data_IF_511065967542
#
_entry.id   IF_511065967542
#
_cell.length_a   1.000
_cell.length_b   1.000
_cell.length_c   1.000
_cell.angle_alpha   90.00
_cell.angle_beta   90.00
_cell.angle_gamma   90.00
#
_symmetry.space_group_name_H-M   'P 1'
#
loop_
_entity.id
_entity.type
_entity.pdbx_description
1 polymer ?
#
# COMPACT_ATOMS: atom_id res chain seq x y z
N UNK A 1 -6.61 0.52 26.36
CA UNK A 1 -5.58 0.56 26.46
C UNK A 1 -4.85 -0.36 25.49
N UNK A 2 -4.86 -0.19 24.43
CA UNK A 2 -4.54 -1.28 23.01
C UNK A 2 -3.21 -0.84 22.94
N UNK A 3 -2.38 -1.54 23.65
CA UNK A 3 -1.23 -2.44 23.13
C UNK A 3 -1.26 -2.59 21.60
N UNK A 4 -0.85 -1.73 20.96
CA UNK A 4 -0.37 -1.88 19.27
C UNK A 4 0.96 -2.42 19.21
N UNK A 5 1.13 -3.97 19.67
CA UNK A 5 2.27 -4.70 19.28
C UNK A 5 3.13 -4.01 18.35
N UNK A 6 2.15 -3.54 17.29
CA UNK A 6 2.56 -2.92 15.71
C UNK A 6 3.52 -2.05 15.76
N UNK A 7 2.87 -1.10 17.19
CA UNK A 7 4.14 0.12 17.19
C UNK A 7 5.50 0.27 17.50
N UNK A 8 5.35 -0.98 18.60
CA UNK A 8 6.42 -1.24 19.21
C UNK A 8 7.69 -1.34 18.26
N UNK A 9 6.92 -2.13 17.31
CA UNK A 9 8.01 -3.71 16.26
C UNK A 9 8.30 -2.18 15.31
N UNK A 10 7.28 -1.82 14.44
CA UNK A 10 8.01 -1.00 13.29
C UNK A 10 8.60 0.49 13.59
N UNK A 11 8.47 1.31 14.92
CA UNK A 11 8.86 2.76 15.28
C UNK A 11 10.16 1.87 15.40
N UNK A 12 10.58 1.01 16.35
CA UNK A 12 11.42 0.63 17.23
C UNK A 12 12.63 0.07 15.83
N UNK A 13 12.01 -0.52 14.60
CA UNK A 13 13.02 -0.93 13.34
C UNK A 13 13.40 0.64 12.68
N UNK A 14 12.50 1.52 12.69
CA UNK A 14 13.01 2.60 12.47
C UNK A 14 13.87 3.29 12.94
N UNK A 15 13.71 3.47 14.48
CA UNK A 15 14.42 4.11 15.13
C UNK A 15 16.26 3.49 15.44
N UNK A 16 16.20 2.39 15.65
CA UNK A 16 17.08 1.25 15.18
C UNK A 16 18.35 1.70 13.99
N UNK A 17 17.44 1.35 12.99
CA UNK A 17 18.00 2.10 11.53
C UNK A 17 18.73 3.37 11.62
N UNK A 18 17.82 4.28 11.94
CA UNK A 18 18.09 5.40 12.18
C UNK A 18 19.86 6.18 13.11
N UNK A 19 19.74 5.35 14.26
CA UNK A 19 20.44 5.55 15.32
C UNK A 19 22.18 4.46 14.85
N UNK A 20 21.59 3.02 14.62
CA UNK A 20 22.45 2.54 14.26
C UNK A 20 23.32 2.72 12.47
N UNK A 21 22.79 3.28 12.04
CA UNK A 21 23.22 3.75 10.62
C UNK A 21 22.99 2.18 9.88
N UNK A 22 22.12 1.48 9.96
CA UNK A 22 21.84 -0.27 9.28
C UNK A 22 20.60 -0.27 9.35
N UNK A 23 20.28 -1.78 8.48
CA UNK A 23 18.90 -2.52 7.87
C UNK A 23 19.01 -3.45 8.67
N UNK A 24 18.08 -3.74 10.05
CA UNK A 24 17.68 -4.91 9.60
C UNK A 24 18.93 -6.16 10.26
N UNK A 25 19.99 -5.31 11.04
CA UNK A 25 21.10 -5.95 11.71
C UNK A 25 20.55 -6.34 13.35
N UNK A 26 19.50 -5.93 13.70
CA UNK A 26 19.85 -5.96 15.54
C UNK A 26 18.32 -6.16 15.15
N UNK A 27 17.47 -6.70 16.30
CA UNK A 27 16.22 -6.94 16.77
C UNK A 27 16.00 -5.53 17.23
N UNK A 28 15.20 -5.02 17.33
CA UNK A 28 15.00 -3.09 17.74
C UNK A 28 14.33 -3.66 19.20
N UNK A 29 13.71 -4.65 19.89
CA UNK A 29 13.55 -5.09 21.28
C UNK A 29 14.51 -6.16 22.23
N UNK A 30 14.93 -6.70 21.34
CA UNK A 30 15.99 -7.90 22.29
C UNK A 30 17.45 -7.59 22.14
N UNK A 31 17.69 -6.76 21.13
CA UNK A 31 19.20 -6.10 20.65
C UNK A 31 19.83 -7.73 20.04
N UNK A 32 18.92 -9.01 19.67
CA UNK A 32 20.03 -9.79 18.93
C UNK A 32 20.14 -9.63 17.87
N UNK A 33 21.39 -10.06 17.39
CA UNK A 33 21.72 -9.99 15.83
C UNK A 33 21.23 -10.72 15.18
N UNK A 34 20.36 -10.42 14.27
CA UNK A 34 19.45 -10.54 12.82
C UNK A 34 20.10 -11.26 11.90
N UNK A 35 20.17 -12.87 11.77
CA UNK A 35 21.03 -13.39 10.19
C UNK A 35 19.75 -12.79 9.00
N UNK A 36 20.41 -12.59 7.62
CA UNK A 36 19.80 -12.29 6.88
C UNK A 36 19.16 -13.68 6.31
N UNK A 37 19.63 -14.82 6.34
CA UNK A 37 19.17 -16.02 5.91
C UNK A 37 18.05 -16.45 6.98
N UNK A 38 17.61 -15.21 8.00
CA UNK A 38 16.21 -16.27 8.70
C UNK A 38 14.82 -15.62 7.99
N UNK A 39 13.68 -16.77 7.80
CA UNK A 39 12.29 -16.19 7.42
C UNK A 39 12.46 -14.84 8.35
N UNK A 40 12.63 -14.13 9.11
CA UNK A 40 12.08 -13.12 9.49
C UNK A 40 12.26 -11.50 8.82
N UNK A 41 13.89 -12.04 9.00
CA UNK A 41 14.55 -10.84 7.77
C UNK A 41 14.18 -10.65 6.30
N UNK A 42 13.78 -11.82 5.98
CA UNK A 42 13.55 -12.31 4.91
C UNK A 42 12.11 -11.26 4.33
N UNK A 43 10.92 -11.76 5.34
CA UNK A 43 9.93 -10.97 5.07
C UNK A 43 9.93 -9.42 5.06
N UNK A 44 11.01 -8.89 6.04
CA UNK A 44 10.83 -7.34 6.50
C UNK A 44 11.70 -6.72 5.31
N UNK A 45 12.29 -7.45 4.60
CA UNK A 45 13.53 -7.17 3.25
C UNK A 45 12.37 -7.16 2.04
N UNK A 46 11.60 -8.18 2.02
CA UNK A 46 10.42 -8.12 0.85
C UNK A 46 9.45 -6.89 1.06
N UNK A 47 9.06 -6.21 1.96
CA UNK A 47 8.48 -5.35 2.77
C UNK A 47 8.62 -3.94 3.40
N UNK A 48 9.99 -3.40 2.49
CA UNK A 48 11.11 -2.30 3.46
C UNK A 48 10.35 -1.07 4.15
N UNK A 49 8.99 -1.02 4.26
CA UNK A 49 8.01 -0.22 4.67
C UNK A 49 9.35 0.94 5.77
N UNK A 50 9.27 0.07 6.91
CA UNK A 50 9.91 0.71 7.95
C UNK A 50 11.35 1.72 7.19
N UNK A 51 11.60 0.73 6.66
CA UNK A 51 13.26 1.44 6.14
C UNK A 51 13.18 2.49 5.33
N UNK A 52 11.74 2.34 4.33
CA UNK A 52 11.94 4.02 3.64
C UNK A 52 11.63 4.90 4.86
N UNK A 53 10.66 4.97 5.62
CA UNK A 53 10.51 5.95 6.64
C UNK A 53 11.82 5.78 7.55
N UNK A 54 12.88 5.20 7.56
CA UNK A 54 14.14 5.68 8.53
C UNK A 54 14.88 6.51 7.46
N UNK A 55 14.61 6.32 6.36
CA UNK A 55 15.61 6.64 5.12
C UNK A 55 14.79 8.35 5.29
N UNK A 56 13.97 8.08 4.96
CA UNK A 56 13.49 9.94 5.15
C UNK A 56 13.12 10.44 6.04
N UNK A 57 13.04 10.19 7.22
CA UNK A 57 13.46 10.58 8.68
C UNK A 57 14.89 11.06 9.13
N UNK A 58 15.86 10.55 8.47
CA UNK A 58 17.11 10.61 8.90
C UNK A 58 17.81 11.83 7.84
N UNK A 59 17.00 11.66 6.25
CA UNK A 59 17.42 12.81 5.47
C UNK A 59 16.81 14.02 6.23
N UNK A 60 15.85 13.99 6.52
CA UNK A 60 14.69 15.07 6.68
C UNK A 60 15.40 15.60 8.25
N UNK A 61 16.19 14.94 8.93
CA UNK A 61 16.99 15.23 10.16
C UNK A 61 15.95 15.41 11.11
N UNK A 62 14.72 14.14 11.10
CA UNK A 62 13.45 14.51 12.08
C UNK A 62 13.87 12.98 12.82
N UNK A 63 13.20 12.98 13.91
CA UNK A 63 12.51 11.73 14.48
C UNK A 63 12.14 10.84 13.88
N UNK A 64 12.13 9.69 13.88
CA UNK A 64 11.33 8.75 13.12
C UNK A 64 10.00 8.62 13.47
N UNK A 65 9.71 8.57 15.09
CA UNK A 65 8.41 8.29 15.51
C UNK A 65 7.28 9.76 15.14
N UNK A 66 7.80 10.83 14.60
CA UNK A 66 7.33 12.04 14.68
C UNK A 66 6.91 11.97 13.16
N UNK A 67 8.00 11.63 11.85
CA UNK A 67 7.70 11.28 10.72
C UNK A 67 6.30 10.44 10.68
N UNK A 68 6.27 8.88 11.60
CA UNK A 68 5.40 7.97 11.23
C UNK A 68 3.61 8.41 12.12
N UNK A 69 4.21 9.23 13.39
CA UNK A 69 2.86 9.36 13.61
C UNK A 69 2.04 10.69 12.94
N UNK A 70 3.01 11.92 12.79
CA UNK A 70 2.52 13.60 12.33
C UNK A 70 2.31 13.53 11.05
N UNK A 71 3.42 13.64 10.64
CA UNK A 71 3.93 14.07 8.91
C UNK A 71 3.12 13.23 7.70
N UNK A 72 4.06 11.53 8.05
CA UNK A 72 3.32 10.67 6.94
C UNK A 72 1.58 10.76 6.95
N UNK A 73 1.21 10.12 8.22
CA UNK A 73 -0.34 10.40 8.15
C UNK A 73 -1.36 11.94 7.50
N UNK A 74 -1.17 12.56 7.91
CA UNK A 74 -1.57 14.02 7.31
C UNK A 74 -1.15 13.82 5.70
N UNK A 75 -0.38 13.54 4.99
CA UNK A 75 0.16 13.63 3.51
C UNK A 75 -0.68 12.29 3.12
N UNK A 76 -0.52 11.22 3.45
CA UNK A 76 -1.27 9.99 3.34
C UNK A 76 -2.76 9.84 3.35
N UNK A 77 -3.49 10.71 4.08
CA UNK A 77 -4.64 10.65 4.30
C UNK A 77 -5.28 11.50 2.60
N UNK A 78 -5.14 12.78 2.84
CA UNK A 78 -5.16 13.49 1.74
C UNK A 78 -4.84 13.36 0.00
N UNK A 79 -3.95 12.38 0.20
CA UNK A 79 -3.67 11.26 -1.15
C UNK A 79 -4.22 10.34 -1.06
N UNK A 80 -4.88 9.53 -0.44
CA UNK A 80 -6.25 8.70 -0.02
C UNK A 80 -7.62 9.46 -0.09
N UNK A 81 -7.90 10.60 0.25
CA UNK A 81 -9.23 11.38 -0.06
C UNK A 81 -8.66 11.80 -1.69
N UNK A 82 -8.14 12.11 -1.83
CA UNK A 82 -7.58 13.07 -3.34
C UNK A 82 -8.03 11.40 -4.37
N UNK A 83 -7.55 10.35 -4.04
CA UNK A 83 -7.64 9.02 -4.83
C UNK A 83 -9.53 8.91 -4.80
N UNK A 84 -9.58 8.91 -3.69
CA UNK A 84 -11.57 8.32 -3.97
C UNK A 84 -11.98 9.29 -4.48
N UNK A 85 -11.59 10.63 -4.40
CA UNK A 85 -12.34 11.86 -5.39
C UNK A 85 -12.10 11.37 -7.17
N UNK A 86 -11.11 10.91 -7.67
CA UNK A 86 -10.67 10.26 -8.18
C UNK A 86 -11.59 9.00 -9.05
N UNK A 87 -11.65 9.04 -7.76
CA UNK A 87 -12.68 7.41 -8.26
C UNK A 87 -14.21 7.66 -7.89
N UNK A 88 -14.61 8.46 -7.23
CA UNK A 88 -16.17 9.46 -7.55
C UNK A 88 -16.16 9.65 -8.71
N UNK A 89 -15.18 10.22 -9.15
CA UNK A 89 -15.35 11.09 -10.80
C UNK A 89 -15.75 10.15 -11.82
N UNK A 90 -15.25 9.14 -11.87
CA UNK A 90 -15.38 7.54 -12.60
C UNK A 90 -16.39 7.21 -12.85
N UNK A 91 -16.68 7.18 -11.26
CA UNK A 91 -18.17 6.26 -10.85
C UNK A 91 -19.29 6.90 -11.20
N UNK A 92 -19.38 8.37 -11.35
CA UNK A 92 -20.41 9.35 -11.19
C UNK A 92 -20.47 10.16 -12.92
N UNK A 93 -19.51 9.46 -13.66
CA UNK A 93 -19.35 10.36 -15.46
C UNK A 93 -18.66 11.36 -15.11
N UNK A 94 -17.61 11.95 -14.32
CA UNK A 94 -17.24 13.74 -14.07
C UNK A 94 -18.34 14.52 -13.88
N UNK A 95 -19.61 14.18 -12.91
CA UNK A 95 -20.51 14.85 -12.42
C UNK A 95 -19.74 15.49 -11.06
N UNK A 96 -19.52 17.00 -10.86
CA UNK A 96 -19.11 16.92 -9.56
C UNK A 96 -19.50 17.17 -8.19
N UNK A 97 -20.85 17.24 -8.44
CA UNK A 97 -21.66 17.03 -7.19
C UNK A 97 -21.96 16.18 -6.73
N UNK A 98 -22.00 14.91 -7.32
CA UNK A 98 -22.07 13.72 -6.70
C UNK A 98 -20.94 13.25 -6.34
N UNK A 99 -20.05 13.44 -6.58
CA UNK A 99 -18.25 13.40 -6.74
C UNK A 99 -18.02 13.69 -4.97
N UNK A 100 -18.20 15.03 -4.63
CA UNK A 100 -18.35 15.67 -3.35
C UNK A 100 -19.43 14.98 -2.19
N UNK A 101 -20.57 15.01 -3.00
CA UNK A 101 -21.51 14.18 -1.97
C UNK A 101 -20.68 13.10 -1.64
N UNK A 102 -20.24 12.06 -2.59
CA UNK A 102 -20.02 10.88 -2.29
C UNK A 102 -18.60 10.60 -1.44
N UNK A 103 -18.17 11.76 -1.71
CA UNK A 103 -16.49 12.19 -0.62
C UNK A 103 -17.30 12.75 0.54
N UNK A 104 -17.95 13.37 0.70
CA UNK A 104 -18.64 13.72 2.20
C UNK A 104 -19.63 12.85 3.10
N UNK A 105 -20.19 11.26 2.59
CA UNK A 105 -20.66 10.58 3.09
C UNK A 105 -19.54 9.75 3.21
N UNK A 106 -18.22 9.26 2.65
CA UNK A 106 -17.26 8.83 2.86
C UNK A 106 -16.49 8.92 4.05
N UNK A 107 -16.29 10.29 4.48
CA UNK A 107 -15.80 10.91 5.46
C UNK A 107 -16.57 10.74 6.33
N UNK A 108 -17.89 10.99 6.48
CA UNK A 108 -18.68 10.12 7.47
C UNK A 108 -18.49 8.93 8.07
N UNK A 109 -18.89 8.26 6.88
CA UNK A 109 -18.39 6.65 7.27
C UNK A 109 -17.10 6.41 8.36
N UNK A 110 -15.99 6.77 6.99
CA UNK A 110 -14.49 6.67 8.01
C UNK A 110 -14.59 7.21 9.41
N UNK A 111 -15.23 8.37 10.05
CA UNK A 111 -15.33 9.24 11.10
C UNK A 111 -16.44 8.24 12.18
N UNK A 112 -17.44 7.42 11.63
CA UNK A 112 -18.24 6.98 12.75
C UNK A 112 -17.68 5.48 12.43
N UNK A 113 -16.88 4.66 11.84
CA UNK A 113 -16.41 3.83 11.73
C UNK A 113 -15.25 2.90 12.43
N UNK A 114 -15.28 3.71 13.57
CA UNK A 114 -14.14 3.29 14.71
C UNK A 114 -14.49 2.12 15.59
N UNK A 115 -15.10 1.14 15.37
CA UNK A 115 -15.75 0.33 15.87
C UNK A 115 -15.04 -0.92 15.89
N UNK A 116 -13.76 -1.23 15.85
CA UNK A 116 -12.53 -2.16 15.48
C UNK A 116 -11.23 -1.44 14.72
N UNK A 117 -10.26 -2.19 15.43
CA UNK A 117 -8.99 -1.44 14.89
C UNK A 117 -8.87 -2.44 13.72
N UNK A 118 -9.62 -2.87 12.93
CA UNK A 118 -9.76 -3.75 11.82
C UNK A 118 -10.39 -3.13 10.39
N UNK A 119 -11.35 -1.94 11.10
CA UNK A 119 -11.88 -1.45 10.26
C UNK A 119 -11.37 -0.36 9.29
N UNK A 120 -12.04 -0.18 7.61
CA UNK A 120 -11.28 0.73 7.11
C UNK A 120 -10.80 2.03 7.54
N UNK A 121 -11.73 2.40 8.40
CA UNK A 121 -11.69 3.77 9.20
C UNK A 121 -10.47 3.92 10.04
N UNK A 122 -10.40 2.96 10.77
CA UNK A 122 -8.91 2.81 11.20
C UNK A 122 -7.90 2.34 10.58
N UNK A 123 -7.95 1.69 9.87
CA UNK A 123 -6.47 1.32 9.04
C UNK A 123 -6.33 3.06 8.20
N UNK A 124 -7.18 3.49 7.80
CA UNK A 124 -7.09 4.91 7.16
C UNK A 124 -6.98 6.02 8.44
N UNK A 125 -7.57 6.27 9.55
CA UNK A 125 -7.70 7.43 10.46
C UNK A 125 -6.39 7.23 11.05
N UNK A 126 -6.52 6.11 11.85
CA UNK A 126 -5.10 6.10 13.20
C UNK A 126 -3.73 5.23 12.45
N UNK A 127 -3.87 3.93 11.65
CA UNK A 127 -2.79 3.06 11.46
C UNK A 127 -2.15 3.54 10.49
N UNK A 128 -2.31 4.46 9.72
CA UNK A 128 -2.32 4.71 7.89
C UNK A 128 -0.62 5.12 7.91
N UNK A 129 0.52 5.23 8.85
CA UNK A 129 1.49 4.92 9.11
C UNK A 129 2.30 3.44 8.89
N UNK A 130 1.61 2.50 8.97
CA UNK A 130 2.15 1.34 8.78
C UNK A 130 1.22 0.63 7.31
N UNK A 131 2.46 0.43 6.76
CA UNK A 131 2.37 -0.37 5.13
C UNK A 131 1.03 -0.87 5.58
N UNK A 132 0.84 -1.85 5.75
CA UNK A 132 -0.44 -2.53 5.78
C UNK A 132 -2.18 -2.21 5.40
N UNK A 133 -1.42 -0.58 6.10
CA UNK A 133 -2.47 0.42 6.48
C UNK A 133 -2.81 1.36 5.05
N UNK A 134 -1.76 1.82 4.72
CA UNK A 134 -1.33 2.44 3.25
C UNK A 134 -1.90 1.16 1.91
N UNK A 135 -1.21 -0.06 2.38
CA UNK A 135 -2.30 -0.79 1.25
C UNK A 135 -3.73 -1.05 1.19
N UNK A 136 -4.28 -1.20 2.35
CA UNK A 136 -5.93 -1.39 2.51
C UNK A 136 -6.42 -0.34 2.26
N UNK A 137 -5.57 1.17 1.98
CA UNK A 137 -6.05 2.48 2.14
C UNK A 137 -5.92 3.27 1.00
N UNK A 138 -5.14 3.07 0.49
CA UNK A 138 -4.28 3.53 -1.07
C UNK A 138 -4.10 2.29 -1.91
N UNK A 139 -3.28 1.53 -1.90
CA UNK A 139 -2.95 0.81 -2.71
C UNK A 139 -4.02 -0.29 -3.99
N UNK A 140 -4.90 -0.97 -2.83
CA UNK A 140 -6.14 -1.61 -3.27
C UNK A 140 -6.85 -0.74 -4.18
N UNK A 141 -7.69 0.84 -3.42
CA UNK A 141 -8.30 1.64 -4.46
C UNK A 141 -7.79 2.10 -5.32
N UNK A 142 -6.52 2.39 -5.57
CA UNK A 142 -5.37 2.74 -6.68
C UNK A 142 -5.75 1.63 -7.94
N UNK A 143 -5.91 0.32 -7.44
CA UNK A 143 -6.16 -0.86 -8.61
C UNK A 143 -7.49 -0.86 -9.18
N UNK A 144 -8.12 -0.18 -8.29
CA UNK A 144 -9.45 -0.22 -8.37
C UNK A 144 -9.51 0.73 -9.60
N UNK A 145 -9.36 1.84 -9.11
CA UNK A 145 -8.99 3.19 -10.53
C UNK A 145 -8.42 2.44 -11.90
N UNK A 146 -7.02 2.47 -11.44
CA UNK A 146 -6.48 1.64 -12.44
C UNK A 146 -7.06 0.86 -13.18
N UNK A 147 -7.33 -0.20 -13.40
CA UNK A 147 -8.71 -1.43 -13.80
C UNK A 147 -9.36 -0.88 -14.58
N UNK A 148 -10.43 0.17 -13.89
CA UNK A 148 -11.52 1.03 -14.62
C UNK A 148 -10.81 1.61 -15.72
N UNK A 149 -10.16 2.66 -15.27
CA UNK A 149 -9.23 3.44 -17.10
C UNK A 149 -8.94 2.35 -17.71
N UNK A 150 -7.93 1.31 -17.47
CA UNK A 150 -7.49 0.17 -18.42
C UNK A 150 -9.15 -0.45 -18.91
N UNK A 151 -10.02 -1.03 -18.45
CA UNK A 151 -11.43 -1.60 -19.11
C UNK A 151 -12.17 -0.36 -19.78
N UNK A 152 -12.29 0.90 -19.69
CA UNK A 152 -12.85 1.92 -20.59
C UNK A 152 -12.27 2.49 -21.46
N UNK A 153 -11.02 2.53 -21.20
CA UNK A 153 -9.69 3.43 -22.18
C UNK A 153 -9.32 2.86 -23.15
N UNK A 154 -9.77 2.92 -24.79
CA UNK A 154 -8.95 2.86 -26.03
C UNK A 154 -7.45 2.76 -25.35
N UNK A 155 -7.07 4.05 -25.08
CA UNK A 155 -5.63 3.95 -24.82
C UNK A 155 -5.23 3.50 -23.55
N UNK A 156 -5.56 2.17 -23.68
CA UNK A 156 -5.47 1.18 -22.24
C UNK A 156 -3.69 1.09 -21.59
N UNK A 157 -2.75 1.12 -23.17
CA UNK A 157 -1.60 0.80 -23.01
C UNK A 157 -0.69 2.27 -21.91
N UNK A 158 -1.34 3.65 -21.87
CA UNK A 158 -0.75 4.30 -20.80
C UNK A 158 -0.73 4.17 -19.64
N UNK A 159 -1.94 2.91 -19.36
CA UNK A 159 -2.22 2.79 -17.85
C UNK A 159 -1.00 1.58 -17.60
N UNK A 160 -0.92 0.81 -18.23
CA UNK A 160 0.10 -0.48 -17.65
C UNK A 160 1.39 0.05 -17.26
N UNK A 161 2.13 0.65 -17.23
CA UNK A 161 3.25 1.06 -16.22
C UNK A 161 3.30 1.88 -15.43
N UNK A 162 1.93 2.72 -15.24
CA UNK A 162 1.57 2.73 -13.84
C UNK A 162 0.98 1.56 -12.94
N UNK A 163 0.20 0.67 -13.77
CA UNK A 163 0.07 -0.72 -13.15
C UNK A 163 1.06 -1.88 -12.79
N UNK A 164 1.60 -1.23 -13.41
CA UNK A 164 3.66 -2.21 -13.02
C UNK A 164 3.93 -1.79 -11.62
N UNK A 165 3.81 0.11 -11.43
CA UNK A 165 4.30 0.85 -10.77
C UNK A 165 3.34 0.38 -9.03
N UNK A 166 2.40 0.88 -9.44
CA UNK A 166 1.07 0.55 -8.34
C UNK A 166 1.75 -1.12 -7.68
N UNK A 167 1.57 -2.02 -8.72
CA UNK A 167 2.15 -3.86 -8.58
C UNK A 167 3.13 -3.59 -7.30
N UNK A 168 4.18 -3.68 -7.43
CA UNK A 168 5.58 -3.04 -7.52
C UNK A 168 5.55 -2.57 -6.20
N UNK A 169 5.37 -1.49 -6.12
CA UNK A 169 5.16 -0.22 -4.61
C UNK A 169 3.97 -1.40 -3.53
N UNK A 170 3.07 -2.00 -4.36
CA UNK A 170 2.10 -2.66 -3.23
C UNK A 170 3.05 -3.55 -2.74
N UNK A 171 3.84 -4.61 -3.19
CA UNK A 171 4.62 -5.95 -2.73
C UNK A 171 5.64 -5.23 -1.50
N UNK A 172 6.01 -3.77 -1.96
CA UNK A 172 7.04 -3.47 -0.89
C UNK A 172 6.25 -2.72 0.52
N UNK A 173 5.28 -2.17 0.62
CA UNK A 173 4.10 -2.22 1.69
C UNK A 173 4.28 -2.88 2.73
N UNK A 174 3.62 -4.10 2.30
CA UNK A 174 4.12 -4.99 2.90
C UNK A 174 3.59 -6.70 2.28
N UNK A 175 3.57 -7.54 3.45
CA UNK A 175 3.19 -8.99 3.00
C UNK A 175 2.20 -9.35 2.72
N UNK A 176 1.38 -8.75 3.33
CA UNK A 176 -0.16 -8.65 2.83
C UNK A 176 -0.86 -7.58 1.29
N UNK A 177 0.36 -7.32 1.46
CA UNK A 177 0.62 -6.50 -0.21
C UNK A 177 1.33 -7.66 -1.15
N UNK A 178 2.42 -8.09 -1.12
CA UNK A 178 2.88 -9.46 -1.70
C UNK A 178 2.18 -10.40 -2.01
N UNK A 179 1.23 -10.74 -0.93
CA UNK A 179 -0.02 -11.86 -1.76
C UNK A 179 -0.76 -11.27 -2.83
N UNK A 180 -1.58 -9.70 -1.89
CA UNK A 180 -2.60 -9.35 -2.96
C UNK A 180 -2.43 -8.96 -4.39
N UNK A 181 -1.28 -7.69 -4.22
CA UNK A 181 -0.81 -7.63 -5.45
C UNK A 181 -1.21 -8.38 -6.97
N UNK A 182 -0.41 -9.52 -6.95
CA UNK A 182 -0.31 -10.52 -7.89
C UNK A 182 -1.96 -11.54 -8.34
N UNK A 183 -2.95 -11.79 -6.74
CA UNK A 183 -3.93 -12.04 -6.96
C UNK A 183 -4.74 -11.32 -7.65
N UNK A 184 -4.36 -9.63 -7.29
CA UNK A 184 -5.52 -8.85 -7.97
C UNK A 184 -5.29 -8.27 -9.43
N UNK A 185 -3.90 -8.73 -9.60
CA UNK A 185 -3.66 -8.39 -11.40
C UNK A 185 -4.20 -9.86 -12.26
N UNK A 186 -3.63 -11.20 -11.37
CA UNK A 186 -4.13 -12.41 -12.22
C UNK A 186 -5.89 -12.33 -12.31
N UNK A 187 -6.92 -11.90 -11.71
CA UNK A 187 -8.04 -12.06 -11.27
C UNK A 187 -8.65 -10.54 -12.33
N UNK A 188 -7.77 -10.00 -12.58
CA UNK A 188 -8.24 -8.57 -13.49
C UNK A 188 -7.86 -9.49 -15.16
N UNK A 189 -6.48 -9.92 -15.18
CA UNK A 189 -6.22 -10.43 -16.34
C UNK A 189 -7.24 -10.92 -17.09
N UNK A 190 -7.69 -11.87 -15.82
CA UNK A 190 -8.64 -13.11 -16.42
C UNK A 190 -10.55 -12.17 -16.52
N UNK A 191 -10.50 -11.32 -15.93
CA UNK A 191 -11.71 -10.70 -16.18
C UNK A 191 -12.42 -9.90 -17.25
N UNK A 192 -11.36 -9.51 -17.18
CA UNK A 192 -10.90 -8.79 -18.67
C UNK A 192 -10.55 -9.31 -20.05
N UNK A 193 -10.28 -10.41 -20.24
CA UNK A 193 -9.91 -11.42 -21.00
C UNK A 193 -11.74 -12.12 -21.49
N UNK A 194 -12.16 -12.46 -20.36
CA UNK A 194 -13.79 -12.95 -20.02
C UNK A 194 -14.41 -11.88 -20.97
N UNK A 195 -14.34 -10.25 -20.54
CA UNK A 195 -15.22 -9.42 -21.12
C UNK A 195 -14.63 -9.19 -22.67
N UNK A 196 -13.87 -8.48 -22.62
CA UNK A 196 -13.36 -7.93 -24.17
C UNK A 196 -12.32 -8.95 -25.09
N UNK A 197 -12.01 -10.05 -24.65
CA UNK A 197 -11.60 -11.23 -25.33
C UNK A 197 -10.36 -10.55 -26.15
N UNK A 198 -9.47 -9.65 -25.57
CA UNK A 198 -8.29 -8.86 -25.89
C UNK A 198 -7.05 -9.46 -25.86
N UNK A 199 -6.49 -10.52 -25.94
CA UNK A 199 -5.71 -11.54 -25.21
C UNK A 199 -4.17 -10.19 -25.03
N UNK A 200 -4.31 -9.13 -26.02
CA UNK A 200 -2.78 -8.61 -26.25
C UNK A 200 -3.12 -7.95 -24.69
N UNK A 201 -3.91 -7.32 -24.44
CA UNK A 201 -4.38 -6.20 -23.30
C UNK A 201 -4.35 -7.14 -22.30
N UNK A 202 -5.13 -8.46 -22.20
CA UNK A 202 -4.88 -9.29 -20.89
C UNK A 202 -3.32 -9.84 -20.39
N UNK A 203 -2.46 -10.05 -21.61
CA UNK A 203 -0.98 -10.57 -21.74
C UNK A 203 -0.28 -8.97 -20.78
N UNK A 204 -0.18 -7.70 -21.67
CA UNK A 204 -0.04 -6.58 -20.70
C UNK A 204 -0.20 -6.80 -19.37
N UNK A 205 -1.35 -6.95 -18.83
CA UNK A 205 -1.99 -6.81 -17.09
C UNK A 205 -1.11 -8.33 -16.49
N UNK A 206 -1.12 -8.98 -17.03
CA UNK A 206 0.24 -10.54 -16.47
C UNK A 206 0.99 -9.93 -16.40
N UNK A 207 2.01 -9.25 -17.45
CA UNK A 207 3.34 -8.89 -17.74
C UNK A 207 3.75 -8.37 -16.42
N UNK A 208 2.76 -6.82 -16.47
CA UNK A 208 2.74 -6.29 -15.18
C UNK A 208 2.96 -7.08 -13.77
N UNK A 209 2.32 -8.28 -13.93
CA UNK A 209 2.17 -8.73 -12.46
C UNK A 209 3.44 -9.68 -11.82
N UNK A 210 4.11 -9.79 -13.25
CA UNK A 210 5.54 -10.39 -13.28
C UNK A 210 6.84 -10.32 -11.62
N UNK A 211 6.91 -9.05 -11.65
CA UNK A 211 7.44 -8.52 -10.56
C UNK A 211 6.86 -9.02 -9.19
N UNK A 212 5.52 -9.15 -9.03
CA UNK A 212 4.65 -9.23 -7.59
C UNK A 212 5.10 -10.74 -7.89
N UNK A 213 5.13 -11.75 -8.59
CA UNK A 213 5.06 -12.95 -8.75
C UNK A 213 6.44 -13.57 -8.14
N UNK A 214 7.39 -13.07 -8.34
CA UNK A 214 9.02 -12.87 -7.95
C UNK A 214 8.74 -12.49 -6.73
N UNK A 215 8.50 -11.41 -6.24
CA UNK A 215 8.00 -11.14 -4.84
C UNK A 215 7.45 -11.90 -3.96
N UNK A 216 6.49 -12.48 -3.80
CA UNK A 216 5.66 -13.70 -3.95
C UNK A 216 6.42 -14.35 -3.36
N UNK A 217 7.39 -15.20 -4.78
CA UNK A 217 8.28 -16.50 -4.33
C UNK A 217 9.14 -16.67 -3.66
N UNK A 218 10.02 -15.30 -3.41
CA UNK A 218 11.20 -15.21 -2.60
C UNK A 218 10.50 -14.75 -1.54
N UNK A 219 9.24 -14.37 -0.87
CA UNK A 219 8.97 -14.37 0.65
C UNK A 219 7.91 -15.44 0.82
N UNK A 220 7.90 -16.52 0.28
CA UNK A 220 7.31 -17.98 0.10
C UNK A 220 8.79 -18.99 0.77
N UNK A 221 9.90 -18.49 0.39
CA UNK A 221 11.06 -19.15 0.36
C UNK A 221 11.46 -19.42 1.58
#
# INVERSE_FOLDING_TARGET
EHSDDDDSRFVAEEVSAVVHDTMYREDPITADYMYWDTGEVRKDLTSPWAMFVAMHAKEGNMAPAALSHAYLPFFLILICYALYLLIGQVLFGGDWEKTFLFGIVLSVLHLAGYTSTHTLASMLLLRIWQGKAVCASFALPLFFYLFYQIMKKEAWKHWIPLLYVAGVGTCMLSGIGIVTAPVLLAVYGVLDFCYYRNWRKTLAIWLAAVPCVIFLGYYLM
#
